data_IF_794670083199
#
_entry.id   IF_794670083199
#
_cell.length_a   1.000
_cell.length_b   1.000
_cell.length_c   1.000
_cell.angle_alpha   90.00
_cell.angle_beta   90.00
_cell.angle_gamma   90.00
#
_symmetry.space_group_name_H-M   'P 1'
#
loop_
_entity.id
_entity.type
_entity.pdbx_description
1 polymer ?
#
# COMPACT_ATOMS: atom_id res chain seq x y z
N UNK A 1 11.08 14.03 -13.07
CA UNK A 1 10.72 12.62 -12.29
C UNK A 1 10.82 13.17 -10.63
N UNK A 2 9.49 13.02 -10.40
CA UNK A 2 9.04 13.86 -8.61
C UNK A 2 9.42 12.43 -7.89
N UNK A 3 10.64 13.36 -7.12
CA UNK A 3 10.66 12.00 -5.48
C UNK A 3 9.57 12.75 -4.80
N UNK A 4 8.85 12.11 -4.06
CA UNK A 4 7.86 12.57 -2.58
C UNK A 4 8.28 11.57 -1.66
N UNK A 5 8.40 12.35 -0.45
CA UNK A 5 8.42 11.80 0.52
C UNK A 5 6.80 11.11 0.74
N UNK A 6 7.33 10.11 1.75
CA UNK A 6 5.66 8.92 1.55
C UNK A 6 5.62 8.36 3.17
N UNK A 7 4.79 8.33 3.82
CA UNK A 7 5.01 7.17 4.70
C UNK A 7 4.16 6.28 4.17
N UNK A 8 5.01 5.18 4.93
CA UNK A 8 4.42 3.30 4.74
C UNK A 8 4.28 2.76 5.95
N UNK A 9 2.58 2.50 6.11
CA UNK A 9 2.50 1.24 7.86
C UNK A 9 2.95 0.33 7.24
N UNK A 10 3.96 -0.68 7.80
CA UNK A 10 4.68 -1.50 7.65
C UNK A 10 4.18 -2.53 8.86
N UNK A 11 4.90 -4.00 8.62
CA UNK A 11 4.70 -4.79 9.69
C UNK A 11 6.28 -4.41 10.04
N UNK A 12 5.85 -4.32 12.14
CA UNK A 12 7.22 -4.44 12.34
C UNK A 12 8.11 -5.43 12.27
N UNK A 13 9.50 -5.11 12.00
CA UNK A 13 10.32 -6.78 11.72
C UNK A 13 10.74 -7.51 13.15
N UNK A 14 10.25 -6.48 14.67
CA UNK A 14 10.74 -6.61 15.61
C UNK A 14 9.37 -7.37 16.44
N UNK A 15 8.50 -6.80 16.50
CA UNK A 15 6.83 -7.26 17.11
C UNK A 15 5.93 -7.53 16.20
N UNK A 16 5.71 -7.51 15.02
CA UNK A 16 4.61 -7.63 14.22
C UNK A 16 3.67 -6.55 13.83
N UNK A 17 3.75 -5.60 15.17
CA UNK A 17 2.66 -4.82 14.80
C UNK A 17 2.96 -3.82 14.15
N UNK A 18 2.21 -2.77 13.50
CA UNK A 18 1.86 -1.96 12.64
C UNK A 18 3.13 -0.43 13.39
N UNK A 19 4.03 -0.17 12.25
CA UNK A 19 5.40 0.54 12.26
C UNK A 19 5.43 1.28 11.14
N UNK A 20 5.82 2.80 10.87
CA UNK A 20 5.84 3.96 10.13
C UNK A 20 7.45 3.06 9.25
N UNK A 21 7.43 3.11 8.28
CA UNK A 21 8.77 3.78 7.18
C UNK A 21 8.35 5.28 6.76
N UNK A 22 9.35 6.12 6.87
CA UNK A 22 9.63 7.08 6.15
C UNK A 22 10.60 7.24 4.96
N UNK A 23 9.78 7.33 3.88
CA UNK A 23 10.78 7.06 3.06
C UNK A 23 10.36 8.13 1.91
N UNK A 24 11.70 8.05 0.83
CA UNK A 24 11.75 8.91 -0.34
C UNK A 24 11.01 8.03 -1.86
N UNK A 25 10.19 8.08 -2.11
CA UNK A 25 10.20 7.67 -3.14
C UNK A 25 9.85 8.22 -4.63
N UNK A 26 10.41 7.16 -6.11
CA UNK A 26 10.02 7.85 -7.29
C UNK A 26 8.49 6.96 -7.35
N UNK A 27 7.29 7.54 -7.27
CA UNK A 27 5.99 7.11 -8.02
C UNK A 27 5.85 7.43 -9.01
N UNK A 28 5.79 5.94 -10.34
CA UNK A 28 5.31 5.88 -10.96
C UNK A 28 3.90 6.04 -11.35
N UNK A 29 3.19 6.84 -11.30
CA UNK A 29 1.38 6.39 -11.73
C UNK A 29 0.87 6.54 -9.78
N UNK A 30 -0.60 6.13 -10.29
CA UNK A 30 -1.54 6.01 -8.78
C UNK A 30 -1.24 4.54 -8.60
N UNK A 31 -0.95 3.67 -9.03
CA UNK A 31 -0.69 1.96 -8.85
C UNK A 31 1.01 2.18 -7.61
N UNK A 32 0.72 1.94 -6.67
CA UNK A 32 2.01 2.22 -5.67
C UNK A 32 2.49 0.77 -5.82
N UNK A 33 3.45 0.05 -6.38
CA UNK A 33 3.65 -0.95 -6.82
C UNK A 33 5.03 -1.00 -6.91
N UNK A 34 6.17 0.25 -5.87
CA UNK A 34 7.47 0.02 -5.85
C UNK A 34 8.22 -1.61 -5.07
N UNK A 35 8.55 -2.10 -6.10
CA UNK A 35 8.87 -3.78 -5.78
C UNK A 35 10.00 -3.41 -4.29
N UNK A 36 10.62 -2.60 -3.95
CA UNK A 36 11.20 -2.14 -3.26
C UNK A 36 11.51 -0.71 -2.61
N UNK A 37 11.18 -0.52 -1.56
CA UNK A 37 11.15 1.07 -0.81
C UNK A 37 12.22 1.08 0.45
N UNK A 38 12.87 1.75 0.43
CA UNK A 38 13.86 2.48 1.25
C UNK A 38 13.88 3.69 2.04
N UNK A 39 13.69 3.62 3.78
CA UNK A 39 13.31 4.30 4.12
C UNK A 39 14.32 3.97 5.74
N UNK A 40 13.48 5.35 6.48
CA UNK A 40 13.63 5.50 8.12
C UNK A 40 12.36 4.19 9.12
N UNK A 41 12.81 3.79 9.54
CA UNK A 41 11.59 2.54 10.38
C UNK A 41 11.38 3.15 11.69
N UNK A 42 10.28 3.33 11.94
CA UNK A 42 10.20 3.26 13.49
C UNK A 42 8.83 2.49 13.91
N UNK A 43 8.82 2.18 15.28
CA UNK A 43 7.83 1.09 15.80
C UNK A 43 7.06 2.06 17.34
N UNK A 44 6.32 2.45 17.42
CA UNK A 44 5.92 3.13 18.63
C UNK A 44 5.44 2.16 19.82
N UNK A 45 5.16 0.99 19.61
CA UNK A 45 4.85 0.00 20.20
C UNK A 45 5.89 -1.03 20.91
N UNK A 46 7.18 -1.06 20.34
CA UNK A 46 7.74 -1.75 20.81
C UNK A 46 9.48 -1.29 21.33
N UNK A 47 9.29 0.19 20.26
CA UNK A 47 10.38 1.03 20.16
C UNK A 47 11.70 0.36 19.33
N UNK A 48 11.53 -0.31 18.32
CA UNK A 48 12.31 -0.51 17.55
C UNK A 48 12.73 0.85 16.46
N UNK A 49 13.74 1.37 15.63
CA UNK A 49 14.22 2.27 15.17
C UNK A 49 15.37 1.72 14.48
N UNK A 50 14.90 1.95 13.02
CA UNK A 50 16.16 1.72 11.94
C UNK A 50 16.22 2.58 11.28
N UNK A 51 17.38 3.16 10.33
CA UNK A 51 18.08 4.47 9.73
C UNK A 51 17.76 4.25 8.37
N UNK A 52 17.59 3.09 7.94
CA UNK A 52 17.58 2.39 6.53
C UNK A 52 16.70 1.09 6.38
N UNK A 53 15.83 0.83 6.49
CA UNK A 53 15.00 -0.26 6.21
C UNK A 53 14.59 -0.25 4.67
N UNK A 54 15.01 -1.13 3.91
CA UNK A 54 14.58 -1.93 2.79
C UNK A 54 13.24 -2.77 2.96
N UNK A 55 12.29 -2.28 2.69
CA UNK A 55 10.76 -3.22 2.78
C UNK A 55 10.10 -3.11 0.94
N UNK A 56 9.77 -4.61 1.19
CA UNK A 56 8.97 -5.09 0.46
C UNK A 56 7.42 -5.14 0.23
N UNK A 57 6.86 -5.48 -0.59
CA UNK A 57 5.54 -5.29 -0.83
C UNK A 57 4.78 -6.35 0.42
N UNK A 58 5.41 -7.63 0.53
CA UNK A 58 5.09 -8.32 1.61
C UNK A 58 5.42 -7.27 3.15
N UNK A 59 6.18 -6.52 3.39
CA UNK A 59 6.44 -5.79 4.28
C UNK A 59 5.02 -4.76 4.85
N UNK A 60 4.30 -4.83 3.81
CA UNK A 60 3.37 -3.70 4.03
C UNK A 60 1.95 -4.41 5.11
N UNK A 61 2.01 -3.18 6.03
CA UNK A 61 0.81 -3.69 6.92
C UNK A 61 -0.60 -3.71 6.91
N UNK A 62 -1.39 -3.14 5.41
CA UNK A 62 -2.23 -2.97 4.56
C UNK A 62 -2.14 -3.95 3.28
N UNK A 63 -2.02 -4.90 3.70
CA UNK A 63 -2.05 -6.43 2.77
C UNK A 63 -3.06 -7.57 2.58
N UNK A 64 -3.53 -7.92 1.42
CA UNK A 64 -4.93 -9.05 1.84
C UNK A 64 -5.04 -9.65 -0.01
N UNK A 65 -5.04 -11.05 0.03
CA UNK A 65 -5.19 -11.71 -1.00
C UNK A 65 -6.84 -11.14 -2.35
N UNK A 66 -6.65 -11.24 -3.08
CA UNK A 66 -7.79 -10.58 -4.09
C UNK A 66 -7.59 -11.29 -5.30
N UNK A 67 -8.81 -12.74 -5.36
CA UNK A 67 -8.29 -14.02 -6.28
C UNK A 67 -6.63 -14.18 -6.48
N UNK A 68 -6.00 -14.57 -7.47
CA UNK A 68 -4.82 -14.69 -7.88
C UNK A 68 -3.54 -13.69 -7.60
N UNK A 69 -4.31 -12.48 -6.96
CA UNK A 69 -3.16 -11.32 -7.07
C UNK A 69 -3.26 -10.88 -5.03
N UNK A 70 -2.01 -10.12 -4.56
CA UNK A 70 -2.39 -9.54 -3.80
C UNK A 70 -2.66 -7.66 -3.59
N UNK A 71 -3.13 -7.44 -2.90
CA UNK A 71 -3.83 -5.80 -2.92
C UNK A 71 -3.32 -5.51 -1.74
N UNK A 72 -2.39 -4.48 -1.91
CA UNK A 72 -1.72 -3.33 -1.07
C UNK A 72 -1.82 -2.32 -1.03
N UNK A 73 -2.11 -1.45 0.18
CA UNK A 73 -1.99 0.19 0.40
C UNK A 73 -1.24 0.59 0.94
N UNK A 74 -0.22 2.26 0.48
CA UNK A 74 0.90 2.24 1.47
C UNK A 74 0.33 2.67 2.89
N UNK A 75 -0.53 3.03 3.54
CA UNK A 75 -0.63 3.65 4.71
C UNK A 75 -2.76 3.99 4.79
N UNK A 76 -3.28 4.26 5.95
CA UNK A 76 -4.42 4.17 6.15
C UNK A 76 -5.08 5.04 5.19
N UNK A 77 -4.42 6.48 5.17
CA UNK A 77 -5.22 7.35 3.84
C UNK A 77 -5.08 6.81 2.56
N UNK A 78 -3.94 6.22 1.97
CA UNK A 78 -4.48 5.58 0.54
C UNK A 78 -5.42 4.40 0.56
N UNK A 79 -5.42 3.76 1.69
CA UNK A 79 -6.44 3.08 1.94
C UNK A 79 -8.21 3.42 1.23
N UNK A 80 -8.08 4.74 2.25
CA UNK A 80 -9.46 5.25 1.92
C UNK A 80 -9.75 5.78 0.43
N UNK A 81 -8.48 6.27 -0.02
CA UNK A 81 -8.63 6.54 -1.66
C UNK A 81 -8.75 5.42 -2.24
N UNK A 82 -8.30 4.35 -2.35
CA UNK A 82 -8.88 3.32 -2.42
C UNK A 82 -10.16 2.35 -1.91
N UNK A 83 -10.55 2.79 -1.21
CA UNK A 83 -12.09 2.43 -1.05
C UNK A 83 -12.91 3.34 -1.64
N UNK A 84 -13.03 4.68 -1.95
CA UNK A 84 -13.53 5.78 -2.83
C UNK A 84 -13.63 5.39 -4.35
N UNK A 85 -12.36 5.36 -4.55
CA UNK A 85 -11.94 4.64 -6.17
C UNK A 85 -12.70 3.59 -6.20
N UNK A 86 -12.67 2.23 -5.83
CA UNK A 86 -13.81 1.26 -5.87
C UNK A 86 -15.01 1.20 -5.70
N UNK A 87 -15.14 2.28 -4.80
CA UNK A 87 -17.08 2.13 -4.39
C UNK A 87 -17.47 2.76 -5.88
N UNK A 88 -16.85 4.37 -6.60
CA UNK A 88 -17.29 4.86 -7.74
C UNK A 88 -17.67 3.86 -8.66
N UNK A 89 -16.92 2.65 -8.79
CA UNK A 89 -16.47 2.30 -10.10
C UNK A 89 -16.13 3.02 -10.96
N UNK A 90 -14.52 3.06 -10.84
CA UNK A 90 -14.09 4.42 -12.00
C UNK A 90 -13.20 3.19 -12.14
N UNK A 91 -13.01 3.45 -13.59
CA UNK A 91 -11.65 2.78 -14.16
C UNK A 91 -10.73 3.87 -15.23
N UNK A 92 -9.66 3.20 -14.69
CA UNK A 92 -8.77 4.69 -15.31
C UNK A 92 -8.76 4.48 -16.39
N UNK A 93 -8.56 5.38 -17.32
CA UNK A 93 -8.48 5.98 -18.49
C UNK A 93 -7.29 4.78 -19.20
N UNK A 94 -7.85 4.00 -20.51
CA UNK A 94 -7.20 3.12 -21.14
C UNK A 94 -5.79 3.42 -21.46
N UNK A 95 -5.58 4.94 -21.74
CA UNK A 95 -4.58 4.99 -22.32
C UNK A 95 -3.06 4.91 -21.31
N UNK A 96 -3.27 4.16 -20.81
CA UNK A 96 -2.41 4.31 -19.01
C UNK A 96 -2.16 3.07 -18.67
N UNK A 97 -0.88 2.65 -18.96
CA UNK A 97 -0.81 0.97 -18.72
C UNK A 97 -0.27 0.92 -16.89
N UNK A 98 -0.87 1.99 -16.82
CA UNK A 98 -0.91 2.06 -15.13
C UNK A 98 -2.27 1.81 -14.30
N UNK A 99 -2.84 1.24 -14.82
CA UNK A 99 -4.17 0.91 -14.40
C UNK A 99 -4.09 -1.05 -13.42
N UNK A 100 -5.27 -0.74 -12.48
CA UNK A 100 -5.04 -2.48 -11.64
C UNK A 100 -4.99 -3.17 -12.31
N UNK A 101 -4.72 -4.56 -11.70
CA UNK A 101 -4.80 -5.44 -12.49
C UNK A 101 -6.18 -6.56 -12.84
N UNK A 102 -6.74 -6.51 -13.77
CA UNK A 102 -8.41 -6.92 -14.45
C UNK A 102 -8.85 -7.91 -12.93
N UNK A 103 -8.19 -8.84 -12.07
CA UNK A 103 -8.68 -9.72 -11.10
C UNK A 103 -9.21 -8.26 -9.99
N UNK A 104 -8.73 -7.74 -9.50
CA UNK A 104 -9.28 -6.16 -8.49
C UNK A 104 -10.55 -5.65 -9.05
N UNK A 105 -11.16 -5.57 -10.82
CA UNK A 105 -12.13 -5.12 -11.03
C UNK A 105 -13.18 -6.35 -11.17
N UNK A 106 -13.01 -7.38 -11.12
CA UNK A 106 -13.92 -8.57 -10.83
C UNK A 106 -14.11 -8.68 -9.54
N UNK A 107 -13.01 -8.49 -8.43
CA UNK A 107 -13.25 -8.78 -7.21
C UNK A 107 -13.61 -7.67 -6.76
N UNK A 108 -13.80 -6.33 -6.87
CA UNK A 108 -14.72 -5.14 -6.19
C UNK A 108 -15.15 -5.18 -5.60
N UNK A 109 -16.19 -6.01 -5.09
CA UNK A 109 -16.86 -5.94 -4.19
C UNK A 109 -16.41 -6.79 -2.68
N UNK A 110 -15.71 -7.40 -2.98
CA UNK A 110 -14.72 -8.37 -1.72
C UNK A 110 -13.47 -7.42 -1.41
N UNK A 111 -12.95 -6.57 -2.56
CA UNK A 111 -11.72 -5.70 -2.15
C UNK A 111 -12.69 -4.34 -1.13
N UNK A 112 -13.80 -3.44 -1.02
CA UNK A 112 -14.77 -3.01 -0.69
C UNK A 112 -15.12 -3.05 0.47
N UNK A 113 -15.62 -4.13 0.82
CA UNK A 113 -15.74 -5.20 2.07
C UNK A 113 -14.57 -5.20 2.91
N UNK A 114 -13.81 -5.88 2.49
CA UNK A 114 -12.57 -6.21 3.35
C UNK A 114 -11.48 -5.00 3.63
N UNK A 115 -11.28 -3.98 2.99
CA UNK A 115 -11.21 -2.45 3.57
C UNK A 115 -11.68 -1.64 4.53
N UNK A 116 -13.08 -1.79 4.14
CA UNK A 116 -14.00 -1.47 4.87
C UNK A 116 -14.06 -2.07 6.65
N UNK A 117 -13.14 -3.53 6.45
CA UNK A 117 -13.15 -4.01 7.18
C UNK A 117 -12.06 -3.99 8.14
N UNK A 118 -11.15 -2.98 7.60
CA UNK A 118 -9.63 -2.23 7.94
C UNK A 118 -9.52 -1.52 8.64
N UNK A 119 -10.60 -0.07 8.44
CA UNK A 119 -10.74 1.15 8.69
C UNK A 119 -11.52 1.59 10.34
#
# INVERSE_FOLDING_TARGET
MNVLEIDVDIICPACSRKALLSASCEITGYMFRPKKIIGKASCIHCGYSHPKLTVVNADFYYQFPVGDRMFYARNKENLRELLSFFKEGKKWDDELCFDFPATFYVHRDEIVKKIESLL
#
